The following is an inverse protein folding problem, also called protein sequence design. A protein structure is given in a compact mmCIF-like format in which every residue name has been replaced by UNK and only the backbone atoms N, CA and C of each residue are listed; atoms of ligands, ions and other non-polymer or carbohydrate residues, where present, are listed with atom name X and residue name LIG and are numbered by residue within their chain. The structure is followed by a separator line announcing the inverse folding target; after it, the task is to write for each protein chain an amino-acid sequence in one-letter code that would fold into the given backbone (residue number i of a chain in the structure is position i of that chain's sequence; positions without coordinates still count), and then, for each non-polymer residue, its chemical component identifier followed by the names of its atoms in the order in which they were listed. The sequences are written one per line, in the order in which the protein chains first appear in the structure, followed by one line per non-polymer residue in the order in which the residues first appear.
data_IF_674116898337
#
_entry.id   IF_674116898337
#
_cell.length_a   1.000
_cell.length_b   1.000
_cell.length_c   1.000
_cell.angle_alpha   90.00
_cell.angle_beta   90.00
_cell.angle_gamma   90.00
#
_symmetry.space_group_name_H-M   'P 1'
#
loop_
_entity.id
_entity.type
_entity.pdbx_description
1 polymer ?
#
# COMPACT_ATOMS: atom_id res chain seq x y z
N UNK A 1 11.25 31.63 -10.58
CA UNK A 1 11.83 30.71 -10.99
C UNK A 1 12.98 30.40 -11.44
N UNK A 2 14.20 31.53 -10.56
CA UNK A 2 15.51 30.99 -10.50
C UNK A 2 15.88 30.11 -9.34
N UNK A 3 15.55 30.19 -8.47
CA UNK A 3 16.04 29.80 -6.80
C UNK A 3 15.61 28.42 -6.73
N UNK A 4 15.20 27.62 -7.37
CA UNK A 4 14.86 26.38 -6.63
C UNK A 4 15.59 25.59 -7.31
N UNK A 5 16.27 25.99 -8.40
CA UNK A 5 17.31 25.54 -8.96
C UNK A 5 19.01 25.21 -8.11
N UNK A 6 19.08 26.22 -7.39
CA UNK A 6 20.29 26.60 -6.24
C UNK A 6 20.05 25.44 -4.90
N UNK A 7 18.56 25.16 -4.96
CA UNK A 7 18.26 24.19 -3.91
C UNK A 7 18.79 23.02 -4.04
N UNK A 8 18.57 22.61 -5.44
CA UNK A 8 18.60 21.29 -5.79
C UNK A 8 19.63 20.50 -6.14
N UNK A 9 20.87 21.34 -6.33
CA UNK A 9 22.04 21.47 -6.32
C UNK A 9 22.81 20.84 -4.94
N UNK A 10 22.14 21.70 -3.92
CA UNK A 10 22.85 21.46 -2.49
C UNK A 10 22.27 20.45 -1.61
N UNK A 11 21.62 19.61 -2.41
CA UNK A 11 20.67 18.26 -1.60
C UNK A 11 21.68 17.01 -2.28
N UNK A 12 22.34 17.17 -3.53
CA UNK A 12 22.94 16.08 -4.13
C UNK A 12 24.28 16.27 -3.23
N UNK A 13 24.61 17.40 -3.01
CA UNK A 13 26.01 17.19 -3.12
C UNK A 13 26.18 16.79 -1.20
N UNK A 14 24.89 16.95 -0.67
CA UNK A 14 24.74 16.83 0.53
C UNK A 14 24.92 15.10 1.04
N UNK A 15 23.52 14.24 0.27
CA UNK A 15 23.60 12.83 -0.16
C UNK A 15 24.83 12.20 -0.33
N UNK A 16 25.91 12.54 -1.41
CA UNK A 16 26.81 11.96 -2.04
C UNK A 16 27.67 11.88 -1.00
N UNK A 17 28.16 13.15 -0.04
CA UNK A 17 29.23 13.63 1.07
C UNK A 17 29.14 12.78 2.54
N UNK A 18 27.75 12.73 2.80
CA UNK A 18 27.51 12.63 4.28
C UNK A 18 26.71 10.95 4.27
N UNK A 19 27.60 10.67 5.23
CA UNK A 19 27.30 9.15 5.59
C UNK A 19 25.89 9.31 6.35
N UNK A 20 24.57 9.51 5.87
CA UNK A 20 23.11 9.50 5.94
C UNK A 20 22.90 8.04 7.34
N UNK A 21 23.44 7.38 7.33
CA UNK A 21 23.23 6.03 8.28
C UNK A 21 23.50 6.52 9.57
N UNK A 22 24.38 7.71 10.30
CA UNK A 22 24.87 8.49 11.44
C UNK A 22 23.61 9.45 12.18
N UNK A 23 22.95 9.49 11.14
CA UNK A 23 21.81 10.92 11.02
C UNK A 23 20.56 9.82 11.87
N UNK A 24 20.46 8.76 10.99
CA UNK A 24 18.69 7.94 11.91
C UNK A 24 18.79 8.10 12.97
N UNK A 25 17.76 8.14 13.86
CA UNK A 25 17.82 8.23 15.45
C UNK A 25 17.03 6.88 15.02
N UNK A 26 16.86 5.94 15.99
CA UNK A 26 15.58 4.96 16.70
C UNK A 26 15.02 5.22 17.12
N UNK A 27 14.36 6.53 17.38
CA UNK A 27 12.77 7.06 17.79
C UNK A 27 12.32 6.75 16.87
N UNK A 28 10.96 6.36 17.56
CA UNK A 28 9.20 5.51 17.09
C UNK A 28 8.89 6.82 16.21
N UNK A 29 9.08 7.16 15.33
CA UNK A 29 8.04 8.06 14.67
C UNK A 29 6.69 7.63 14.82
N UNK A 30 6.40 8.66 15.64
CA UNK A 30 4.86 8.78 15.37
C UNK A 30 4.12 8.77 14.24
N UNK A 31 3.75 7.99 13.64
CA UNK A 31 2.88 7.50 12.16
C UNK A 31 1.61 8.29 12.53
N UNK A 32 1.74 9.59 12.99
CA UNK A 32 0.28 10.41 13.15
C UNK A 32 -0.16 10.39 11.43
N UNK A 33 -1.88 9.39 11.44
CA UNK A 33 -2.51 9.43 10.23
C UNK A 33 -2.63 11.30 10.01
N UNK A 34 -2.20 11.77 9.13
CA UNK A 34 -2.31 13.36 8.62
C UNK A 34 -4.02 13.73 8.45
N UNK A 35 -4.17 14.25 9.10
CA UNK A 35 -5.59 14.66 9.42
C UNK A 35 -6.80 14.98 8.60
N UNK A 36 -6.09 15.38 7.22
CA UNK A 36 -6.97 15.42 6.28
C UNK A 36 -7.28 13.76 5.99
N UNK A 37 -6.83 13.02 6.05
CA UNK A 37 -6.72 11.73 5.26
C UNK A 37 -7.39 11.22 6.41
N UNK A 38 -7.70 11.25 8.04
CA UNK A 38 -8.42 10.85 9.17
C UNK A 38 -9.84 11.73 8.77
N UNK A 39 -10.42 13.03 8.44
CA UNK A 39 -11.35 13.55 7.74
C UNK A 39 -12.12 12.76 6.45
N UNK A 40 -11.24 12.19 5.86
CA UNK A 40 -11.60 11.52 4.24
C UNK A 40 -12.17 10.53 4.72
N UNK A 41 -11.84 9.62 5.95
CA UNK A 41 -12.43 8.36 5.78
C UNK A 41 -13.33 8.29 6.78
N UNK A 42 -13.36 9.74 7.89
CA UNK A 42 -14.64 10.04 8.88
C UNK A 42 -15.75 10.38 7.79
N UNK A 43 -15.61 11.47 7.03
CA UNK A 43 -16.41 12.29 6.12
C UNK A 43 -17.32 10.94 5.50
N UNK A 44 -17.01 9.84 4.63
CA UNK A 44 -16.54 8.56 4.15
C UNK A 44 -16.70 9.28 2.47
N UNK A 45 -16.29 10.24 2.12
CA UNK A 45 -15.73 10.66 0.83
C UNK A 45 -15.04 9.83 0.45
N UNK A 46 -14.55 9.08 0.96
CA UNK A 46 -13.51 7.89 0.26
C UNK A 46 -14.54 6.27 0.32
N UNK A 47 -15.99 6.63 0.48
CA UNK A 47 -16.78 4.95 0.10
C UNK A 47 -16.66 4.75 -1.36
N UNK A 48 -15.84 3.74 -1.65
CA UNK A 48 -15.52 3.55 -3.18
C UNK A 48 -16.50 2.42 -3.25
N UNK A 49 -17.47 2.94 -4.30
CA UNK A 49 -18.46 2.13 -4.88
C UNK A 49 -17.94 0.59 -4.79
N UNK A 50 -18.24 -0.29 -4.19
CA UNK A 50 -17.88 -2.04 -4.83
C UNK A 50 -18.82 -2.35 -6.13
N UNK A 51 -17.76 -2.54 -6.93
CA UNK A 51 -18.24 -3.22 -8.38
C UNK A 51 -18.76 -4.96 -8.15
N UNK A 52 -19.91 -5.05 -8.67
CA UNK A 52 -19.76 -7.19 -8.61
C UNK A 52 -19.41 -7.47 -9.72
N UNK A 53 -18.61 -8.33 -9.29
CA UNK A 53 -17.75 -9.25 -10.46
C UNK A 53 -18.28 -10.37 -10.63
N UNK A 54 -18.30 -11.03 -11.74
CA UNK A 54 -18.89 -12.68 -11.72
C UNK A 54 -18.02 -13.63 -12.69
N UNK A 55 -16.60 -14.07 -11.97
CA UNK A 55 -15.81 -14.73 -12.43
C UNK A 55 -15.98 -16.66 -12.52
N UNK A 56 -15.68 -17.11 -13.92
CA UNK A 56 -15.75 -18.39 -13.87
C UNK A 56 -14.72 -18.86 -13.27
N UNK A 57 -14.60 -20.07 -12.28
CA UNK A 57 -13.47 -21.02 -11.38
C UNK A 57 -13.66 -22.10 -11.43
N UNK A 58 -12.95 -22.94 -11.80
CA UNK A 58 -12.96 -24.33 -11.93
C UNK A 58 -13.76 -25.11 -10.15
N UNK A 59 -14.72 -25.71 -9.76
CA UNK A 59 -15.17 -25.86 -8.62
C UNK A 59 -13.84 -26.55 -7.36
N UNK A 60 -12.78 -27.12 -8.09
CA UNK A 60 -11.82 -27.62 -7.49
C UNK A 60 -11.07 -26.58 -6.64
N UNK A 61 -10.62 -25.50 -7.24
CA UNK A 61 -10.03 -24.54 -6.65
C UNK A 61 -10.98 -23.65 -5.36
N UNK A 62 -12.06 -23.69 -6.00
CA UNK A 62 -13.31 -22.89 -4.90
C UNK A 62 -13.10 -23.45 -3.68
N UNK A 63 -13.51 -24.92 -4.17
CA UNK A 63 -13.66 -26.12 -2.39
C UNK A 63 -12.30 -26.08 -1.57
N UNK A 64 -10.69 -25.17 -2.35
CA UNK A 64 -9.52 -25.56 -1.58
C UNK A 64 -9.62 -23.87 -1.31
N UNK A 65 -10.01 -23.00 -1.81
CA UNK A 65 -9.64 -21.79 -1.63
C UNK A 65 -10.95 -21.42 0.20
N UNK A 66 -12.09 -22.33 -0.12
CA UNK A 66 -13.35 -21.95 1.28
C UNK A 66 -12.29 -23.14 2.40
N UNK A 67 -11.79 -24.07 2.48
CA UNK A 67 -11.35 -24.60 3.17
C UNK A 67 -9.82 -23.96 3.78
N UNK A 68 -9.45 -23.02 3.06
CA UNK A 68 -8.25 -22.22 3.58
C UNK A 68 -8.60 -21.15 4.53
N UNK A 69 -10.10 -20.39 3.63
CA UNK A 69 -10.80 -19.48 4.53
C UNK A 69 -10.99 -19.47 5.81
N UNK A 70 -11.52 -21.05 6.25
CA UNK A 70 -12.16 -21.74 7.34
C UNK A 70 -10.82 -21.78 7.97
N UNK A 71 -9.88 -22.12 7.66
CA UNK A 71 -9.09 -22.49 9.20
C UNK A 71 -7.90 -21.12 9.12
N UNK A 72 -8.30 -19.55 8.53
CA UNK A 72 -8.36 -18.70 8.76
C UNK A 72 -9.45 -17.92 9.74
N UNK A 73 -10.11 -18.56 9.33
CA UNK A 73 -11.45 -17.68 10.39
C UNK A 73 -11.88 -16.76 9.54
N UNK A 74 -11.91 -16.46 8.29
CA UNK A 74 -12.38 -15.13 7.53
C UNK A 74 -13.05 -15.95 6.59
N UNK A 75 -13.76 -15.06 6.09
CA UNK A 75 -14.87 -15.45 4.56
C UNK A 75 -14.31 -15.40 2.91
N UNK A 76 -14.72 -16.59 2.72
CA UNK A 76 -13.82 -16.83 1.41
C UNK A 76 -13.75 -15.94 -0.12
N UNK A 77 -14.42 -15.05 0.27
CA UNK A 77 -14.55 -13.47 -0.24
C UNK A 77 -13.31 -12.70 0.17
N UNK A 78 -13.35 -12.54 0.93
CA UNK A 78 -12.34 -11.81 1.73
C UNK A 78 -10.95 -11.78 1.72
N UNK A 79 -10.78 -13.56 1.66
CA UNK A 79 -9.58 -14.02 0.95
C UNK A 79 -9.04 -13.57 -0.38
N UNK A 80 -9.86 -14.33 -0.98
CA UNK A 80 -9.44 -14.18 -2.27
C UNK A 80 -9.57 -12.41 -2.89
N UNK A 81 -10.40 -11.27 -2.10
CA UNK A 81 -9.92 -9.83 -2.29
C UNK A 81 -8.55 -9.39 -1.95
N UNK A 82 -8.33 -10.17 -0.64
CA UNK A 82 -6.98 -10.16 -0.12
C UNK A 82 -5.66 -10.38 -1.21
N UNK A 83 -5.77 -11.48 -1.53
CA UNK A 83 -4.69 -11.77 -2.39
C UNK A 83 -5.12 -11.17 -3.57
N UNK A 84 -5.96 -11.04 -4.54
CA UNK A 84 -5.64 -10.31 -5.22
C UNK A 84 -5.34 -8.66 -5.33
N UNK A 85 -5.59 -7.86 -4.07
CA UNK A 85 -5.17 -6.75 -3.57
C UNK A 85 -3.08 -6.77 -3.10
N UNK A 86 -2.95 -7.63 -2.96
CA UNK A 86 -1.48 -8.07 -2.90
C UNK A 86 -1.21 -8.27 -3.93
N UNK A 87 -1.63 -9.32 -4.64
CA UNK A 87 -0.88 -9.56 -6.04
C UNK A 87 -0.78 -8.49 -7.00
N UNK A 88 -1.88 -7.57 -7.36
CA UNK A 88 -1.90 -5.93 -8.12
C UNK A 88 -0.76 -5.04 -7.14
N UNK A 89 -0.56 -5.11 -6.19
CA UNK A 89 0.08 -4.09 -5.15
C UNK A 89 2.15 -5.21 -6.13
N UNK A 90 2.10 -6.22 -5.96
CA UNK A 90 3.31 -6.74 -6.51
C UNK A 90 4.01 -6.58 -7.73
N UNK A 91 2.27 -6.48 -8.72
CA UNK A 91 3.04 -6.69 -10.09
C UNK A 91 3.07 -4.79 -10.28
N UNK A 92 2.50 -3.81 -9.56
CA UNK A 92 2.89 -2.41 -9.95
C UNK A 92 3.73 -2.10 -9.27
N UNK A 93 4.71 -2.81 -8.11
CA UNK A 93 5.83 -2.78 -7.47
C UNK A 93 7.32 -3.13 -8.41
N UNK A 94 6.87 -4.35 -9.37
CA UNK A 94 7.42 -5.29 -10.63
C UNK A 94 7.69 -3.87 -11.62
N UNK A 95 6.38 -2.99 -12.56
CA UNK A 95 6.37 -2.49 -13.47
C UNK A 95 7.54 -1.50 -13.23
N UNK A 96 7.04 -0.70 -12.11
CA UNK A 96 7.83 0.66 -11.78
C UNK A 96 8.69 0.85 -11.18
N UNK A 97 10.14 -0.71 -10.93
CA UNK A 97 11.09 -0.73 -11.73
C UNK A 97 12.09 -0.64 -12.92
#
# INVERSE_FOLDING_TARGET
MKDQKKAQGKWTEYYDNKSILDEITDESVYLSLDDNLRQDILSGKRKKKLKNITIKINPLHITAIKKLATMKSIPYQTLIRHWLAEEIKKELELVER
#
